data_IF_196261813730
#
_entry.id   IF_196261813730
#
_cell.length_a   1.000
_cell.length_b   1.000
_cell.length_c   1.000
_cell.angle_alpha   90.00
_cell.angle_beta   90.00
_cell.angle_gamma   90.00
#
_symmetry.space_group_name_H-M   'P 1'
#
loop_
_entity.id
_entity.type
_entity.pdbx_description
1 polymer ?
#
# COMPACT_ATOMS: atom_id res chain seq x y z
N UNK A 1 -7.57 -10.21 -22.72
CA UNK A 1 -7.44 -10.20 -21.43
C UNK A 1 -7.99 -9.04 -20.17
N UNK A 2 -8.28 -9.79 -19.50
CA UNK A 2 -9.02 -8.29 -18.34
C UNK A 2 -8.18 -7.56 -17.61
N UNK A 3 -8.04 -6.36 -17.50
CA UNK A 3 -7.40 -5.35 -17.09
C UNK A 3 -5.78 -5.50 -17.75
N UNK A 4 -5.49 -5.27 -19.38
CA UNK A 4 -4.40 -5.04 -20.02
C UNK A 4 -3.96 -4.03 -20.13
N UNK A 5 -4.73 -2.78 -19.19
CA UNK A 5 -4.24 -1.23 -19.64
C UNK A 5 -3.67 -0.87 -17.85
N UNK A 6 -3.26 -1.84 -16.84
CA UNK A 6 -3.40 -2.20 -15.60
C UNK A 6 -1.94 -2.23 -15.04
N UNK A 7 -1.30 -1.98 -14.27
CA UNK A 7 0.08 -2.50 -13.92
C UNK A 7 0.14 -2.50 -12.30
N UNK A 8 0.46 -3.82 -11.34
CA UNK A 8 1.00 -3.41 -10.29
C UNK A 8 2.33 -3.13 -10.30
N UNK A 9 2.45 -2.15 -9.16
CA UNK A 9 3.69 -1.97 -8.93
C UNK A 9 4.53 -1.84 -7.14
N UNK A 10 5.39 -2.56 -7.33
CA UNK A 10 5.69 -2.78 -5.65
C UNK A 10 6.93 -1.95 -5.32
N UNK A 11 6.88 -0.92 -4.66
CA UNK A 11 7.92 -0.46 -4.51
C UNK A 11 8.53 -0.60 -3.30
N UNK A 12 10.03 -0.87 -3.39
CA UNK A 12 11.14 -1.70 -2.25
C UNK A 12 12.11 -0.62 -2.28
N UNK A 13 12.52 -0.82 -1.05
CA UNK A 13 13.94 -0.07 -1.03
C UNK A 13 14.75 -0.91 -0.01
N UNK A 14 15.98 -0.82 0.20
CA UNK A 14 16.87 -1.39 0.97
C UNK A 14 16.98 -1.12 2.20
N UNK A 15 16.85 0.56 2.50
CA UNK A 15 16.92 1.05 3.58
C UNK A 15 15.76 0.92 4.08
N UNK A 16 16.16 0.30 5.71
CA UNK A 16 14.90 0.87 6.21
C UNK A 16 15.26 0.58 7.41
N UNK A 17 14.99 1.56 8.45
CA UNK A 17 15.63 1.85 9.96
C UNK A 17 14.76 0.74 10.92
N UNK A 18 13.89 0.43 10.65
CA UNK A 18 13.46 -0.34 11.77
C UNK A 18 13.38 -2.04 11.64
N UNK A 19 13.62 -2.31 10.26
CA UNK A 19 14.02 -3.34 9.95
C UNK A 19 15.46 -3.60 8.38
N UNK A 20 16.26 -3.40 9.49
CA UNK A 20 17.73 -3.27 8.03
C UNK A 20 17.04 -4.13 6.75
N UNK A 21 17.51 -3.84 5.25
CA UNK A 21 17.30 -4.90 4.57
C UNK A 21 15.78 -5.53 4.10
N UNK A 22 14.77 -4.96 4.94
CA UNK A 22 13.50 -5.81 4.98
C UNK A 22 12.89 -6.28 3.75
N UNK A 23 13.19 -5.74 2.47
CA UNK A 23 12.51 -6.32 1.33
C UNK A 23 13.02 -7.73 1.42
N UNK A 24 14.78 -8.03 1.55
CA UNK A 24 15.25 -9.22 1.38
C UNK A 24 15.27 -10.62 2.13
N UNK A 25 14.73 -9.91 3.81
CA UNK A 25 14.26 -10.82 4.81
C UNK A 25 13.51 -12.10 4.22
N UNK A 26 14.14 -13.15 4.79
CA UNK A 26 12.91 -14.47 4.34
C UNK A 26 11.94 -14.53 5.24
N UNK A 27 10.87 -15.05 4.89
CA UNK A 27 9.58 -15.49 5.28
C UNK A 27 9.14 -16.55 4.69
N UNK A 28 9.79 -17.96 5.78
CA UNK A 28 8.92 -19.04 5.16
C UNK A 28 10.50 -19.47 3.63
N UNK A 29 11.51 -19.20 3.98
CA UNK A 29 12.83 -19.71 2.98
C UNK A 29 12.08 -19.03 1.72
N UNK A 30 11.45 -17.75 1.15
CA UNK A 30 11.47 -16.67 0.41
C UNK A 30 11.36 -14.86 1.08
N UNK A 31 12.07 -14.34 -0.39
CA UNK A 31 12.07 -12.75 0.73
C UNK A 31 10.74 -11.82 0.39
N UNK A 32 10.90 -11.29 1.07
CA UNK A 32 9.84 -10.62 1.26
C UNK A 32 9.04 -9.95 -0.18
N UNK A 33 9.68 -9.22 -0.76
CA UNK A 33 9.72 -8.71 -1.85
C UNK A 33 9.40 -10.03 -2.63
N UNK A 34 9.85 -10.98 -2.69
CA UNK A 34 8.98 -12.44 -3.50
C UNK A 34 8.11 -12.49 -3.42
N UNK A 35 7.57 -12.68 -1.87
CA UNK A 35 6.24 -13.06 -1.55
C UNK A 35 4.83 -11.77 -1.94
N UNK A 36 5.37 -10.98 -1.93
CA UNK A 36 4.54 -9.68 -2.26
C UNK A 36 4.33 -10.02 -3.44
N UNK A 37 5.19 -9.80 -4.50
CA UNK A 37 5.11 -10.36 -5.60
C UNK A 37 4.21 -11.60 -6.47
N UNK A 38 4.73 -12.84 -5.89
CA UNK A 38 3.87 -13.69 -5.91
C UNK A 38 2.52 -13.72 -5.50
N UNK A 39 2.25 -12.89 -4.72
CA UNK A 39 0.81 -12.50 -3.89
C UNK A 39 0.25 -11.62 -5.08
N UNK A 40 0.46 -10.79 -5.58
CA UNK A 40 -0.02 -9.63 -6.39
C UNK A 40 -0.22 -10.54 -7.59
N UNK A 41 0.57 -11.02 -8.11
CA UNK A 41 0.41 -12.03 -10.14
C UNK A 41 -1.28 -12.66 -9.23
N UNK A 42 -0.86 -13.57 -8.23
CA UNK A 42 -2.23 -14.54 -8.04
C UNK A 42 -3.58 -13.39 -8.58
N UNK A 43 -3.42 -12.12 -8.55
CA UNK A 43 -5.12 -11.63 -8.88
C UNK A 43 -4.98 -11.69 -10.86
N UNK A 44 -4.10 -11.80 -11.24
CA UNK A 44 -4.10 -12.19 -12.61
C UNK A 44 -3.61 -11.34 -13.77
N UNK A 45 -3.04 -10.13 -12.78
CA UNK A 45 -2.47 -8.98 -13.04
C UNK A 45 -0.99 -8.91 -13.34
N UNK A 46 -0.87 -7.87 -14.28
CA UNK A 46 1.00 -8.17 -14.47
C UNK A 46 1.47 -7.44 -12.98
N UNK A 47 2.72 -7.55 -12.71
CA UNK A 47 3.21 -6.45 -11.59
C UNK A 47 4.80 -6.76 -11.68
N UNK A 48 4.89 -5.65 -11.12
CA UNK A 48 6.62 -5.40 -11.75
C UNK A 48 7.09 -4.57 -10.12
N UNK A 49 8.69 -4.95 -9.86
CA UNK A 49 9.19 -4.62 -8.59
C UNK A 49 9.74 -3.04 -8.76
N UNK A 50 9.65 -1.97 -8.45
CA UNK A 50 10.30 -0.97 -8.46
C UNK A 50 11.07 -0.95 -7.22
N UNK A 51 12.77 -0.65 -7.79
CA UNK A 51 13.14 -0.33 -6.35
C UNK A 51 14.62 0.95 -6.73
N UNK A 52 15.41 1.32 -5.91
CA UNK A 52 16.75 1.53 -6.27
C UNK A 52 18.05 1.25 -6.02
N UNK A 53 18.28 0.00 -5.46
CA UNK A 53 19.13 -1.04 -5.25
C UNK A 53 18.73 -2.29 -5.93
N UNK A 54 20.19 -2.60 -5.63
CA UNK A 54 21.04 -3.29 -6.51
C UNK A 54 20.65 -4.78 -6.19
N UNK A 55 20.88 -5.08 -5.14
CA UNK A 55 20.60 -6.30 -4.11
C UNK A 55 19.00 -7.06 -4.36
N UNK A 56 18.36 -5.71 -4.36
CA UNK A 56 16.91 -6.15 -4.43
C UNK A 56 16.64 -6.82 -6.71
N UNK A 57 17.45 -5.80 -7.05
CA UNK A 57 17.18 -6.28 -8.84
C UNK A 57 17.66 -7.94 -9.12
N UNK A 58 18.52 -7.85 -8.16
CA UNK A 58 19.70 -8.88 -8.25
C UNK A 58 19.04 -10.62 -7.33
N UNK A 59 18.00 -10.05 -6.72
CA UNK A 59 16.93 -11.15 -5.91
C UNK A 59 15.76 -10.89 -7.07
N UNK A 60 15.66 -10.23 -7.63
CA UNK A 60 14.52 -10.13 -8.69
C UNK A 60 14.55 -10.67 -10.21
N UNK A 61 15.78 -10.72 -10.50
CA UNK A 61 16.63 -11.54 -11.49
C UNK A 61 16.70 -13.22 -11.05
N UNK A 62 16.81 -13.15 -10.25
CA UNK A 62 17.10 -14.82 -9.75
C UNK A 62 15.75 -15.54 -10.20
N UNK A 63 14.68 -15.15 -9.16
CA UNK A 63 13.51 -15.27 -9.49
C UNK A 63 11.99 -14.85 -10.77
N UNK A 64 12.92 -14.41 -12.01
CA UNK A 64 12.70 -13.96 -13.15
C UNK A 64 11.32 -12.96 -12.72
N UNK A 65 11.58 -12.35 -11.91
CA UNK A 65 10.78 -11.28 -11.41
C UNK A 65 10.64 -9.85 -12.52
N UNK A 66 9.69 -9.34 -12.87
CA UNK A 66 9.86 -8.02 -13.53
C UNK A 66 10.09 -6.74 -12.31
N UNK A 67 11.61 -5.71 -13.16
CA UNK A 67 12.05 -5.01 -11.96
C UNK A 67 12.52 -3.71 -12.97
N UNK A 68 11.96 -2.64 -12.57
CA UNK A 68 12.87 -1.52 -12.94
C UNK A 68 13.07 -0.40 -11.99
N UNK A 69 14.49 0.38 -12.46
CA UNK A 69 15.71 0.54 -11.45
C UNK A 69 14.96 1.92 -11.49
N UNK A 70 14.36 2.95 -10.37
CA UNK A 70 14.34 4.13 -10.23
C UNK A 70 15.57 5.02 -9.06
N UNK A 71 16.28 5.84 -9.84
CA UNK A 71 17.35 5.75 -9.49
C UNK A 71 17.13 7.62 -9.07
N UNK A 72 16.61 8.32 -9.31
CA UNK A 72 15.70 9.65 -8.62
C UNK A 72 15.55 9.18 -7.04
N UNK A 73 15.79 10.54 -6.48
CA UNK A 73 15.86 10.25 -4.89
C UNK A 73 14.19 10.38 -4.56
N UNK A 74 13.54 9.72 -4.00
CA UNK A 74 11.89 9.01 -3.93
C UNK A 74 11.88 8.90 -2.13
N UNK A 75 11.30 10.04 -1.72
CA UNK A 75 11.10 10.22 0.03
C UNK A 75 9.89 8.98 1.03
N UNK A 76 9.40 9.01 -0.36
CA UNK A 76 7.98 8.10 -0.11
C UNK A 76 7.77 6.44 -1.30
N UNK A 77 7.30 5.63 -0.74
CA UNK A 77 6.87 4.46 -1.72
C UNK A 77 6.58 4.82 -3.36
N UNK A 78 5.04 5.82 -2.57
CA UNK A 78 4.85 6.39 -3.43
C UNK A 78 5.26 7.28 -4.94
N UNK A 79 6.02 7.90 -3.90
CA UNK A 79 6.83 8.65 -4.89
C UNK A 79 7.77 8.16 -6.03
N UNK A 80 8.55 6.53 -5.32
CA UNK A 80 8.83 5.33 -6.24
C UNK A 80 8.40 4.93 -7.43
N UNK A 81 6.39 4.92 -7.63
CA UNK A 81 5.89 4.38 -8.06
C UNK A 81 5.54 5.18 -9.08
N UNK A 82 5.02 6.49 -8.40
CA UNK A 82 5.49 8.02 -9.73
C UNK A 82 6.34 8.14 -10.54
N UNK A 83 7.41 7.18 -10.00
CA UNK A 83 8.71 8.20 -11.39
C UNK A 83 8.96 7.09 -12.13
N UNK A 84 8.22 5.60 -11.35
CA UNK A 84 8.39 4.33 -12.81
C UNK A 84 7.20 4.66 -13.34
N UNK A 85 5.94 5.32 -13.00
CA UNK A 85 4.84 5.09 -14.31
C UNK A 85 5.56 6.21 -15.17
N UNK A 86 6.16 7.47 -15.00
CA UNK A 86 6.33 8.45 -16.18
C UNK A 86 7.02 7.47 -17.15
N UNK A 87 7.68 6.78 -17.44
CA UNK A 87 8.48 5.48 -18.43
C UNK A 87 6.68 4.62 -19.08
N UNK A 88 5.88 4.12 -18.25
CA UNK A 88 4.72 3.40 -18.40
C UNK A 88 3.78 4.33 -19.47
N UNK A 89 4.24 4.24 -20.46
CA UNK A 89 2.95 5.13 -21.70
C UNK A 89 1.72 4.27 -21.88
N UNK A 90 1.75 2.95 -22.22
CA UNK A 90 0.87 2.32 -22.22
C UNK A 90 -0.13 1.89 -21.12
N UNK A 91 0.39 2.21 -20.21
CA UNK A 91 -0.73 1.78 -18.33
C UNK A 91 -1.69 2.96 -18.37
N UNK A 92 -2.76 2.66 -18.27
CA UNK A 92 -3.70 3.70 -17.65
C UNK A 92 -4.03 4.03 -15.99
N UNK A 93 -3.68 3.13 -15.49
CA UNK A 93 -4.06 2.79 -14.27
C UNK A 93 -2.85 1.82 -13.73
N UNK A 94 -2.44 2.08 -12.27
CA UNK A 94 -1.57 1.74 -11.31
C UNK A 94 -1.67 0.82 -10.26
N UNK A 95 -2.19 -0.06 -10.04
CA UNK A 95 -1.94 -0.53 -8.28
C UNK A 95 -0.69 -0.26 -7.76
N UNK A 96 -0.32 0.48 -6.84
CA UNK A 96 0.59 0.40 -5.78
C UNK A 96 0.43 -0.59 -4.65
N UNK A 97 1.15 -1.55 -4.36
CA UNK A 97 1.17 -2.34 -3.24
C UNK A 97 2.04 -2.84 -2.70
N UNK A 98 2.10 -2.15 -1.43
CA UNK A 98 3.27 -1.82 -0.87
C UNK A 98 4.19 -3.12 -0.58
N UNK A 99 5.76 -2.75 -0.66
CA UNK A 99 6.95 -4.27 -0.57
C UNK A 99 6.65 -5.03 0.72
N UNK A 100 6.03 -4.63 1.57
CA UNK A 100 5.88 -4.93 3.06
C UNK A 100 4.87 -5.80 3.06
N UNK A 101 3.88 -5.64 2.30
CA UNK A 101 2.75 -6.89 2.36
C UNK A 101 2.98 -8.08 2.11
N UNK A 102 3.60 -9.34 2.32
CA UNK A 102 3.85 -10.52 1.91
C UNK A 102 2.91 -11.59 1.58
N UNK A 103 1.75 -11.01 2.44
CA UNK A 103 0.44 -11.89 2.28
C UNK A 103 -0.88 -11.14 1.59
N UNK A 104 -0.56 -10.01 0.71
CA UNK A 104 -1.41 -9.45 0.09
C UNK A 104 -2.53 -10.27 -0.60
N UNK A 105 -3.75 -9.80 -0.13
CA UNK A 105 -4.83 -10.24 -0.80
C UNK A 105 -5.21 -10.30 -2.41
N UNK A 106 -4.87 -11.35 -2.93
CA UNK A 106 -4.90 -11.06 -4.41
C UNK A 106 -6.93 -10.72 -4.86
N UNK A 107 -7.91 -11.07 -4.28
CA UNK A 107 -9.24 -10.54 -4.49
C UNK A 107 -8.97 -9.16 -3.84
N UNK A 108 -8.55 -8.44 -2.77
CA UNK A 108 -8.30 -7.55 -2.80
C UNK A 108 -7.85 -6.36 -3.78
N UNK A 109 -6.81 -6.85 -4.69
CA UNK A 109 -6.05 -6.43 -5.72
C UNK A 109 -7.17 -6.04 -7.01
N UNK A 110 -7.93 -7.56 -6.93
CA UNK A 110 -9.32 -7.50 -7.89
C UNK A 110 -10.50 -6.35 -7.44
N UNK A 111 -10.81 -6.04 -6.55
CA UNK A 111 -11.75 -5.35 -6.22
C UNK A 111 -10.83 -3.54 -6.25
N UNK A 112 -9.65 -3.71 -6.18
CA UNK A 112 -9.18 -2.00 -6.51
C UNK A 112 -9.16 -2.25 -8.24
N UNK A 113 -8.42 -3.24 -8.93
CA UNK A 113 -8.66 -2.84 -10.30
C UNK A 113 -9.42 -2.68 -10.69
N UNK A 114 -11.01 -3.47 -10.60
CA UNK A 114 -12.33 -3.47 -10.80
C UNK A 114 -12.96 -1.93 -10.56
N UNK A 115 -12.63 -1.12 -9.81
CA UNK A 115 -12.79 0.15 -9.30
C UNK A 115 -12.36 1.21 -10.17
N UNK A 116 -10.41 0.42 -10.39
CA UNK A 116 -9.93 1.50 -11.72
C UNK A 116 -10.67 1.47 -13.13
N UNK A 117 -10.73 0.13 -13.11
CA UNK A 117 -11.48 0.05 -15.03
C UNK A 117 -13.01 0.98 -14.67
N UNK A 118 -13.85 0.72 -14.05
CA UNK A 118 -15.09 0.91 -14.10
C UNK A 118 -15.64 2.23 -13.46
N UNK A 119 -14.83 2.37 -12.27
CA UNK A 119 -15.00 3.88 -11.65
C UNK A 119 -14.65 5.41 -11.94
N UNK A 120 -14.95 6.27 -10.92
CA UNK A 120 -14.56 7.65 -11.46
C UNK A 120 -12.95 7.94 -11.73
N UNK A 121 -12.37 8.15 -13.22
CA UNK A 121 -11.19 9.16 -13.32
C UNK A 121 -10.62 9.83 -12.52
N UNK A 122 -11.15 10.45 -11.98
CA UNK A 122 -10.99 11.39 -11.24
C UNK A 122 -10.45 11.19 -9.51
N UNK A 123 -10.46 10.42 -9.44
CA UNK A 123 -10.67 9.35 -7.94
C UNK A 123 -9.30 8.77 -7.73
N UNK A 124 -8.17 9.14 -7.16
CA UNK A 124 -7.33 8.10 -6.11
C UNK A 124 -8.16 6.86 -5.24
N UNK A 125 -8.23 5.56 -5.55
CA UNK A 125 -8.53 4.57 -4.65
C UNK A 125 -7.40 4.47 -3.60
N UNK A 126 -8.13 3.64 -2.51
CA UNK A 126 -7.35 3.27 -1.40
C UNK A 126 -8.09 2.34 -0.57
N UNK A 127 -7.35 1.30 0.24
CA UNK A 127 -8.14 -0.10 0.59
C UNK A 127 -8.24 0.69 2.11
N UNK A 128 -9.81 0.09 2.60
CA UNK A 128 -9.35 0.15 4.29
C UNK A 128 -10.11 -1.19 4.87
N UNK A 129 -10.48 -1.52 5.96
CA UNK A 129 -11.00 -2.55 6.33
C UNK A 129 -11.36 -2.47 7.79
N UNK A 130 -11.89 -3.03 8.51
CA UNK A 130 -12.99 -2.54 10.27
C UNK A 130 -11.56 -3.08 11.30
N UNK A 131 -11.02 -2.38 12.30
CA UNK A 131 -10.23 -2.68 13.63
C UNK A 131 -11.18 -3.52 14.31
N UNK A 132 -10.61 -5.00 14.81
CA UNK A 132 -11.54 -5.58 14.84
C UNK A 132 -10.85 -6.18 16.25
N UNK A 133 -9.91 -5.94 16.58
CA UNK A 133 -8.71 -5.96 17.84
C UNK A 133 -8.77 -4.50 18.71
N UNK A 134 -8.68 -3.91 19.59
CA UNK A 134 -8.89 -3.26 20.60
C UNK A 134 -7.80 -2.81 20.67
N UNK A 135 -6.55 -3.42 20.44
CA UNK A 135 -5.10 -2.94 20.66
C UNK A 135 -4.88 -2.03 19.35
N UNK A 136 -5.35 -2.33 18.62
CA UNK A 136 -4.94 -1.67 17.02
C UNK A 136 -5.63 -0.17 16.79
N UNK A 137 -6.97 -0.02 17.55
CA UNK A 137 -7.09 1.40 17.38
C UNK A 137 -6.53 2.07 17.84
N UNK A 138 -5.26 2.02 18.94
CA UNK A 138 -4.63 2.48 20.08
C UNK A 138 -3.01 2.68 19.49
N UNK A 139 -2.51 1.46 18.41
CA UNK A 139 -1.23 1.42 17.72
C UNK A 139 -1.47 2.67 16.64
N UNK A 140 -0.28 3.44 16.89
CA UNK A 140 0.37 4.86 15.95
C UNK A 140 0.85 4.17 14.50
N UNK A 141 1.16 2.38 14.47
CA UNK A 141 1.83 2.27 13.76
C UNK A 141 0.21 1.53 12.51
N UNK A 142 -0.72 1.68 12.97
CA UNK A 142 -2.03 1.51 12.20
C UNK A 142 -3.03 2.79 11.76
N UNK A 143 -2.80 3.24 10.67
CA UNK A 143 -3.51 4.70 10.34
C UNK A 143 -4.96 4.15 10.83
N UNK A 144 -5.83 5.41 11.25
CA UNK A 144 -7.10 4.76 11.40
C UNK A 144 -7.43 5.95 10.15
N UNK A 145 -8.68 5.23 9.54
CA UNK A 145 -9.93 6.01 8.46
C UNK A 145 -10.59 6.77 9.01
N UNK A 146 -10.83 7.93 8.85
CA UNK A 146 -12.48 8.91 8.33
C UNK A 146 -13.07 8.91 6.93
N UNK A 147 -13.47 8.18 6.73
CA UNK A 147 -14.31 8.19 5.36
C UNK A 147 -16.01 8.50 6.03
N UNK A 148 -16.74 8.93 4.82
CA UNK A 148 -17.78 9.32 4.71
C UNK A 148 -18.37 9.32 2.78
N UNK A 149 -19.27 8.55 2.79
CA UNK A 149 -19.65 8.37 1.28
C UNK A 149 -18.45 7.30 0.44
N UNK A 150 -18.08 6.75 1.00
CA UNK A 150 -16.68 6.17 0.08
C UNK A 150 -15.95 6.94 0.27
N UNK A 151 -15.81 8.30 0.33
CA UNK A 151 -14.93 9.35 0.26
C UNK A 151 -14.01 9.34 1.55
N UNK A 152 -12.36 9.36 1.39
CA UNK A 152 -11.71 9.50 2.38
C UNK A 152 -11.73 11.18 3.14
N UNK A 153 -11.95 11.44 4.21
CA UNK A 153 -12.18 12.68 4.89
C UNK A 153 -10.90 13.04 6.02
N UNK A 154 -10.27 12.32 6.27
CA UNK A 154 -8.95 12.29 6.86
C UNK A 154 -8.26 10.70 7.31
N UNK A 155 -6.75 10.91 7.38
CA UNK A 155 -6.01 9.38 8.50
C UNK A 155 -5.56 9.96 9.35
N UNK A 156 -5.36 9.19 10.33
CA UNK A 156 -4.33 9.79 11.48
C UNK A 156 -3.53 8.33 12.13
N UNK A 157 -2.54 8.83 12.43
CA UNK A 157 -1.88 7.63 13.86
C UNK A 157 -2.30 7.23 14.72
N UNK A 158 -3.12 8.79 15.37
CA UNK A 158 -3.72 9.04 16.31
C UNK A 158 -5.15 8.18 16.40
N UNK A 159 -5.82 7.63 17.52
CA UNK A 159 -6.78 6.65 17.76
C UNK A 159 -8.33 7.94 17.30
N UNK A 160 -8.69 7.76 16.09
CA UNK A 160 -9.55 8.47 15.78
C UNK A 160 -11.12 7.95 15.46
N UNK A 161 -12.07 8.21 15.15
CA UNK A 161 -12.55 9.29 15.32
C UNK A 161 -12.76 8.82 17.48
N UNK A 162 -12.39 10.15 18.21
CA UNK A 162 -12.11 10.33 19.62
C UNK A 162 -13.27 9.42 20.64
N UNK A 163 -13.48 8.43 21.14
CA UNK A 163 -14.95 8.28 21.50
C UNK A 163 -15.03 9.16 22.98
N UNK A 164 -15.74 9.85 23.03
CA UNK A 164 -16.03 11.15 23.72
C UNK A 164 -17.12 10.46 24.60
N UNK A 165 -16.79 10.55 26.02
CA UNK A 165 -18.39 10.30 27.37
C UNK A 165 -18.91 9.11 27.26
N UNK A 166 -20.11 8.85 27.24
CA UNK A 166 -20.24 7.50 27.45
C UNK A 166 -20.21 6.28 26.42
N UNK A 167 -19.92 6.60 25.09
CA UNK A 167 -19.67 6.30 23.97
C UNK A 167 -17.86 5.71 23.88
N UNK A 168 -17.03 6.01 25.17
CA UNK A 168 -15.86 5.41 25.19
C UNK A 168 -15.61 3.84 24.71
N UNK A 169 -16.56 2.72 24.79
CA UNK A 169 -16.78 1.55 24.94
C UNK A 169 -16.91 1.12 23.25
N UNK A 170 -17.35 2.19 22.64
CA UNK A 170 -18.02 2.36 21.25
C UNK A 170 -17.05 2.45 20.06
N UNK A 171 -15.64 2.76 20.40
CA UNK A 171 -15.06 2.75 19.70
C UNK A 171 -15.18 1.62 17.82
N UNK A 172 -14.81 0.47 18.45
CA UNK A 172 -15.24 -0.70 17.76
C UNK A 172 -15.78 -0.43 16.71
N UNK A 173 -17.58 0.20 16.55
CA UNK A 173 -18.43 0.02 15.73
C UNK A 173 -18.49 0.23 14.37
N UNK A 174 -17.24 1.34 14.39
CA UNK A 174 -17.01 2.28 12.85
C UNK A 174 -15.53 2.61 12.52
N UNK A 175 -14.96 1.87 12.98
CA UNK A 175 -13.22 2.34 13.12
C UNK A 175 -12.82 1.28 12.06
N UNK A 176 -11.97 2.37 11.54
CA UNK A 176 -11.64 1.59 10.03
C UNK A 176 -9.58 1.77 10.18
N UNK A 177 -9.40 1.03 9.65
CA UNK A 177 -7.35 0.92 9.25
C UNK A 177 -7.56 1.51 7.63
N UNK A 178 -6.11 1.48 7.26
CA UNK A 178 -5.65 1.99 6.08
C UNK A 178 -5.20 0.36 5.64
N UNK A 179 -6.09 -0.03 4.23
CA UNK A 179 -4.89 -0.83 3.88
C UNK A 179 -4.24 -0.82 2.65
N UNK A 180 -3.09 -1.09 2.72
CA UNK A 180 -1.71 -0.63 1.85
C UNK A 180 -1.61 -1.08 0.41
N UNK A 181 -3.31 -0.96 -0.42
CA UNK A 181 -3.21 -1.41 -1.78
C UNK A 181 -3.98 0.07 -2.25
N UNK A 182 -3.12 1.17 -3.39
CA UNK A 182 -3.98 1.46 -4.02
C UNK A 182 -4.33 1.95 -5.01
N UNK A 183 -5.04 2.72 -5.84
CA UNK A 183 -5.69 3.02 -7.45
C UNK A 183 -5.17 4.10 -7.64
N UNK A 184 -4.00 4.27 -8.86
CA UNK A 184 -3.62 5.83 -9.19
C UNK A 184 -4.04 5.69 -10.73
N UNK A 185 -4.79 6.61 -11.77
CA UNK A 185 -4.43 7.51 -12.59
C UNK A 185 -2.79 7.88 -12.66
N UNK A 186 -2.31 7.74 -13.84
CA UNK A 186 -1.17 8.36 -14.19
C UNK A 186 -1.27 9.77 -13.66
N UNK A 187 -2.35 10.54 -14.38
CA UNK A 187 -2.45 11.97 -14.12
C UNK A 187 -2.52 12.11 -12.40
N UNK A 188 -3.05 11.16 -11.43
CA UNK A 188 -3.03 11.55 -10.30
C UNK A 188 -1.12 11.38 -9.85
N UNK A 189 -0.55 10.53 -10.26
CA UNK A 189 1.16 10.04 -9.93
C UNK A 189 2.13 11.74 -10.64
N UNK A 190 1.58 11.84 -11.74
CA UNK A 190 2.30 13.16 -12.01
C UNK A 190 1.97 14.37 -11.19
N UNK A 191 0.84 14.58 -10.73
CA UNK A 191 0.06 15.50 -9.89
C UNK A 191 1.02 15.30 -9.00
N UNK A 192 0.62 14.07 -7.79
CA UNK A 192 2.05 13.77 -6.72
C UNK A 192 3.46 14.19 -6.43
N UNK A 193 4.15 13.92 -8.04
CA UNK A 193 5.01 14.29 -8.09
C UNK A 193 5.43 15.70 -8.06
N UNK A 194 3.97 16.99 -8.62
CA UNK A 194 4.60 17.99 -8.97
C UNK A 194 4.56 19.00 -7.33
N UNK A 195 4.00 18.11 -6.41
CA UNK A 195 4.34 18.92 -4.76
C UNK A 195 4.76 18.08 -4.14
N UNK A 196 5.52 19.01 -3.37
CA UNK A 196 6.25 18.21 -2.33
C UNK A 196 5.68 17.84 -1.16
N UNK A 197 5.63 17.41 -0.23
CA UNK A 197 5.21 16.50 1.10
C UNK A 197 4.22 17.50 1.60
N UNK A 198 3.02 17.39 1.82
CA UNK A 198 2.03 17.92 2.51
C UNK A 198 2.22 18.07 3.76
N UNK A 199 1.74 19.34 5.13
CA UNK A 199 1.89 19.42 6.21
C UNK A 199 1.16 18.10 7.05
N UNK A 200 -0.12 17.50 6.42
CA UNK A 200 -0.89 16.71 6.69
C UNK A 200 0.12 15.04 6.55
N UNK A 201 0.58 14.98 5.54
CA UNK A 201 1.31 13.74 5.16
C UNK A 201 2.71 14.21 5.83
N UNK A 202 3.06 14.83 6.32
CA UNK A 202 4.78 15.09 7.04
C UNK A 202 4.42 14.97 8.51
N UNK A 203 3.39 14.96 8.88
CA UNK A 203 3.15 15.18 10.48
C UNK A 203 2.88 13.55 10.93
N UNK A 204 1.57 13.06 9.65
CA UNK A 204 1.11 12.02 10.20
C UNK A 204 2.14 10.58 9.16
N UNK A 205 2.90 11.25 8.64
CA UNK A 205 3.69 10.13 7.54
C UNK A 205 2.97 8.99 7.08
N UNK A 206 1.50 9.81 6.49
CA UNK A 206 0.27 8.91 5.65
C UNK A 206 0.33 9.51 4.19
N UNK A 207 1.10 9.28 2.88
CA UNK A 207 1.51 9.35 1.88
C UNK A 207 0.09 10.15 1.12
N UNK A 208 -1.21 9.17 1.34
CA UNK A 208 -2.56 9.56 0.68
C UNK A 208 -3.06 11.00 1.09
N UNK A 209 -2.87 11.53 2.31
CA UNK A 209 -3.05 12.97 2.64
C UNK A 209 -2.84 13.70 1.67
N UNK A 210 -1.57 13.59 0.88
CA UNK A 210 -1.58 14.51 -0.14
C UNK A 210 -2.16 14.73 -1.74
N UNK A 211 -2.69 13.68 -1.73
CA UNK A 211 -4.27 14.10 -2.33
C UNK A 211 -5.28 15.04 -1.88
N UNK A 212 -5.29 14.53 -0.57
CA UNK A 212 -6.67 15.47 -0.06
C UNK A 212 -6.12 16.71 0.28
N UNK A 213 -4.95 17.20 0.67
CA UNK A 213 -4.23 18.50 0.04
C UNK A 213 -4.60 19.27 -1.11
N UNK A 214 -4.36 18.41 -1.50
CA UNK A 214 -4.78 18.92 -3.43
C UNK A 214 -6.24 19.45 -3.54
N UNK A 215 -6.78 18.55 -2.89
CA UNK A 215 -8.47 18.58 -2.95
C UNK A 215 -8.41 17.23 -4.66
N UNK A 216 -8.02 16.29 -4.68
CA UNK A 216 -8.23 15.31 -5.40
C UNK A 216 -9.41 14.15 -4.46
N UNK A 217 -9.90 13.79 -4.57
CA UNK A 217 -10.79 12.70 -4.21
C UNK A 217 -10.41 11.41 -3.90
N UNK A 218 -10.47 10.36 -2.56
CA UNK A 218 -9.58 9.66 -2.22
C UNK A 218 -10.96 8.26 -2.06
N UNK A 219 -11.51 7.86 -2.95
CA UNK A 219 -12.06 6.63 -2.83
C UNK A 219 -11.54 5.36 -1.89
N UNK A 220 -12.65 4.91 -0.95
CA UNK A 220 -12.29 4.23 0.13
C UNK A 220 -13.10 2.63 -0.08
N UNK A 221 -11.90 2.26 -0.55
CA UNK A 221 -12.95 0.30 -0.59
C UNK A 221 -12.49 -0.18 0.75
N UNK A 222 -14.03 -0.86 1.31
CA UNK A 222 -13.72 -1.77 1.94
C UNK A 222 -13.02 -3.27 1.47
N UNK A 223 -11.67 -3.70 1.89
CA UNK A 223 -11.18 -4.55 1.90
C UNK A 223 -11.01 -5.86 2.82
N UNK A 224 -10.60 -6.97 2.63
CA UNK A 224 -10.32 -8.04 3.73
C UNK A 224 -9.09 -7.53 4.69
N UNK A 225 -7.78 -7.02 3.32
CA UNK A 225 -6.54 -6.57 4.35
C UNK A 225 -5.60 -7.70 4.72
N UNK A 226 -4.47 -7.51 4.67
CA UNK A 226 -3.13 -8.58 5.05
C UNK A 226 -3.57 -8.96 6.35
N UNK A 227 -2.80 -10.19 6.87
CA UNK A 227 -3.14 -10.50 8.11
C UNK A 227 -1.98 -10.15 9.00
N UNK A 228 -0.95 -9.68 8.29
CA UNK A 228 0.25 -8.81 9.35
C UNK A 228 0.79 -7.77 7.52
N UNK A 229 1.29 -6.88 8.66
CA UNK A 229 2.05 -5.67 7.43
C UNK A 229 3.61 -5.57 8.63
N UNK A 230 4.66 -5.98 7.46
CA UNK A 230 6.08 -6.35 8.15
C UNK A 230 6.70 -5.26 8.47
N UNK A 231 7.02 -4.61 9.46
CA UNK A 231 7.91 -3.29 9.97
C UNK A 231 8.92 -3.65 10.60
N UNK A 232 8.77 -4.12 11.74
CA UNK A 232 9.69 -5.00 12.55
C UNK A 232 10.47 -6.23 12.99
N UNK A 233 10.94 -6.36 13.62
CA UNK A 233 11.57 -8.11 14.03
C UNK A 233 10.56 -8.74 14.64
N UNK A 234 9.77 -8.61 15.37
CA UNK A 234 8.56 -8.99 16.25
C UNK A 234 7.52 -9.39 14.92
N UNK A 235 7.26 -8.45 13.73
CA UNK A 235 6.17 -8.60 12.46
C UNK A 235 7.08 -9.52 12.07
N UNK A 236 8.70 -9.44 11.52
CA UNK A 236 8.65 -10.45 10.54
C UNK A 236 8.65 -11.92 11.21
N UNK A 237 9.07 -12.02 12.68
CA UNK A 237 8.84 -13.69 13.83
C UNK A 237 7.25 -13.99 13.23
N UNK A 238 6.31 -13.13 13.88
CA UNK A 238 4.93 -13.21 13.15
C UNK A 238 4.51 -13.71 11.83
N UNK A 239 5.21 -13.30 10.98
CA UNK A 239 5.13 -13.61 9.47
C UNK A 239 5.28 -14.94 9.39
N UNK A 240 6.75 -15.04 9.94
CA UNK A 240 6.86 -16.67 10.33
C UNK A 240 5.89 -17.94 10.52
N UNK A 241 5.00 -17.34 11.65
CA UNK A 241 4.11 -18.20 11.71
C UNK A 241 3.09 -18.26 10.84
N UNK A 242 2.52 -17.54 10.38
CA UNK A 242 2.00 -16.98 9.37
C UNK A 242 1.93 -18.10 7.89
N UNK A 243 2.80 -17.69 7.55
CA UNK A 243 3.52 -17.99 6.35
C UNK A 243 2.94 -19.67 6.02
N UNK A 244 2.69 -20.38 7.20
CA UNK A 244 2.54 -21.54 7.44
C UNK A 244 1.24 -22.17 6.74
N UNK A 245 0.31 -21.15 6.40
CA UNK A 245 -1.21 -21.36 5.83
C UNK A 245 -1.02 -20.31 4.67
N UNK A 246 0.13 -19.80 4.60
CA UNK A 246 0.53 -19.20 2.60
C UNK A 246 1.18 -19.94 1.61
N UNK A 247 1.51 -21.09 2.12
CA UNK A 247 2.56 -21.75 1.19
C UNK A 247 2.00 -22.81 0.05
#
# INVERSE_FOLDING_TARGET
MAYERGLILIPARYDSHRLPGKALKKIAGKTMIRRTYERSVLSGINAMVVTDDQRIVEECFRYDIPVDIVKEPCKTGTDRVARAAEKLTKTDWIINVQGDEPFANPNDILRVADQMENGNNDEVVNGMSPITNPADFHDETIPKVIAWDGLLKYMSRAPVPYPYGPTKEMWNRNAMQQVCIYGFFRHHLEKFLSRPKSVYEESEDIEILRFIEMGIPVRMLELEGSPIHVDTPEDLERAQIIAKDYN
#
